data_IF_575461502568
#
_entry.id   IF_575461502568
#
_cell.length_a   1.000
_cell.length_b   1.000
_cell.length_c   1.000
_cell.angle_alpha   90.00
_cell.angle_beta   90.00
_cell.angle_gamma   90.00
#
_symmetry.space_group_name_H-M   'P 1'
#
loop_
_entity.id
_entity.type
_entity.pdbx_description
1 polymer ?
#
# COMPACT_ATOMS: atom_id res chain seq x y z
N UNK A 1 -10.66 -17.89 6.07
CA UNK A 1 -9.36 -17.56 5.20
C UNK A 1 -8.46 -17.53 5.48
N UNK A 2 -7.57 -18.20 5.12
CA UNK A 2 -6.13 -18.40 5.82
C UNK A 2 -5.16 -17.80 4.42
N UNK A 3 -3.69 -17.42 5.07
CA UNK A 3 -2.74 -17.22 4.44
C UNK A 3 -2.72 -17.97 3.05
N UNK A 4 -2.51 -19.17 3.24
CA UNK A 4 -2.86 -19.69 2.06
C UNK A 4 -2.49 -19.74 0.89
N UNK A 5 -3.45 -18.58 0.29
CA UNK A 5 -3.41 -18.22 -1.02
C UNK A 5 -2.71 -17.42 -2.10
N UNK A 6 -1.79 -16.96 -1.07
CA UNK A 6 -0.73 -16.06 -1.68
C UNK A 6 0.38 -17.06 -1.82
N UNK A 7 0.89 -17.43 -2.56
CA UNK A 7 2.08 -18.06 -3.11
C UNK A 7 3.28 -17.38 -3.62
N UNK A 8 4.92 -17.72 -3.48
CA UNK A 8 5.56 -17.08 -3.73
C UNK A 8 5.28 -16.83 -5.42
N UNK A 9 5.09 -17.91 -5.95
CA UNK A 9 4.56 -17.50 -7.55
C UNK A 9 3.66 -16.72 -7.96
N UNK A 10 2.53 -16.28 -6.98
CA UNK A 10 2.25 -15.13 -7.32
C UNK A 10 2.79 -13.72 -6.97
N UNK A 11 3.53 -13.67 -6.14
CA UNK A 11 4.31 -12.39 -5.45
C UNK A 11 5.38 -12.43 -6.79
N UNK A 12 5.74 -13.63 -7.18
CA UNK A 12 6.59 -13.53 -8.35
C UNK A 12 6.02 -12.86 -9.55
N UNK A 13 4.33 -13.23 -10.17
CA UNK A 13 3.75 -12.92 -10.98
C UNK A 13 3.16 -11.56 -10.81
N UNK A 14 3.50 -11.38 -9.79
CA UNK A 14 3.01 -9.55 -9.12
C UNK A 14 4.32 -8.59 -9.61
N UNK A 15 5.30 -9.28 -9.22
CA UNK A 15 6.58 -8.39 -9.53
C UNK A 15 7.12 -8.52 -11.23
N UNK A 16 6.47 -9.20 -11.82
CA UNK A 16 6.86 -9.37 -12.95
C UNK A 16 5.97 -8.23 -13.83
N UNK A 17 4.77 -8.28 -13.41
CA UNK A 17 3.65 -7.16 -13.81
C UNK A 17 4.05 -5.36 -13.18
N UNK A 18 5.28 -5.43 -12.66
CA UNK A 18 5.18 -4.50 -11.73
C UNK A 18 6.81 -3.76 -12.83
N UNK A 19 7.67 -4.68 -12.62
CA UNK A 19 8.60 -5.10 -13.86
C UNK A 19 8.07 -4.15 -15.45
N UNK A 20 6.88 -4.91 -16.24
CA UNK A 20 6.72 -4.66 -17.58
C UNK A 20 6.08 -3.43 -17.71
N UNK A 21 5.26 -3.16 -16.54
CA UNK A 21 4.45 -1.71 -16.06
C UNK A 21 5.17 -0.60 -16.23
N UNK A 22 6.13 -0.58 -15.26
CA UNK A 22 6.81 0.49 -14.63
C UNK A 22 8.36 0.55 -15.46
N UNK A 23 8.88 -0.27 -16.22
CA UNK A 23 9.82 -0.58 -17.24
C UNK A 23 10.91 -0.21 -16.07
N UNK A 24 10.99 -1.10 -15.07
CA UNK A 24 12.13 -1.20 -14.14
C UNK A 24 12.86 -2.23 -14.49
N UNK A 25 13.82 -2.41 -13.61
CA UNK A 25 14.91 -3.74 -13.77
C UNK A 25 14.37 -4.85 -12.73
N UNK A 26 14.38 -6.01 -14.23
CA UNK A 26 13.48 -7.06 -13.60
C UNK A 26 14.98 -7.96 -12.75
N UNK A 27 14.28 -8.90 -12.29
CA UNK A 27 14.94 -9.91 -11.61
C UNK A 27 14.87 -9.99 -10.07
N UNK A 28 15.97 -11.31 -9.59
CA UNK A 28 16.14 -11.39 -8.35
C UNK A 28 17.16 -11.56 -7.59
N UNK A 29 17.33 -10.97 -6.38
CA UNK A 29 18.72 -10.91 -5.83
C UNK A 29 18.38 -12.54 -5.23
N UNK A 30 17.19 -12.49 -4.32
CA UNK A 30 17.82 -14.07 -3.95
C UNK A 30 15.85 -14.17 -3.49
N UNK A 31 15.69 -15.48 -4.74
CA UNK A 31 14.42 -15.85 -4.52
C UNK A 31 13.51 -16.42 -3.06
N UNK A 32 14.62 -17.80 -2.73
CA UNK A 32 14.23 -17.82 -1.38
C UNK A 32 14.01 -16.82 0.19
N UNK A 33 14.34 -15.90 0.06
CA UNK A 33 13.43 -14.61 0.75
C UNK A 33 11.95 -14.53 0.48
N UNK A 34 11.52 -14.88 -0.51
CA UNK A 34 9.78 -14.84 -0.59
C UNK A 34 9.32 -16.06 0.18
N UNK A 35 9.90 -17.05 -0.33
CA UNK A 35 9.79 -18.18 0.03
C UNK A 35 10.16 -18.43 1.78
N UNK A 36 11.06 -18.12 2.08
CA UNK A 36 10.89 -18.08 3.41
C UNK A 36 10.47 -16.77 4.50
N UNK A 37 9.92 -16.00 3.68
CA UNK A 37 9.14 -15.22 4.56
C UNK A 37 7.69 -15.14 4.35
N UNK A 38 7.13 -16.23 3.51
CA UNK A 38 5.50 -16.65 3.30
C UNK A 38 5.45 -17.99 4.34
N UNK A 39 6.90 -18.82 4.40
CA UNK A 39 6.95 -19.49 5.22
C UNK A 39 6.83 -19.77 7.21
N UNK A 40 7.87 -17.99 7.27
CA UNK A 40 7.76 -17.43 8.52
C UNK A 40 6.10 -17.06 9.14
N UNK A 41 5.41 -16.47 8.18
CA UNK A 41 3.76 -16.65 8.05
C UNK A 41 3.24 -16.84 8.23
N UNK A 42 3.07 -17.78 7.35
CA UNK A 42 2.00 -19.32 7.44
C UNK A 42 2.21 -19.97 9.00
N UNK A 43 3.79 -20.04 9.43
CA UNK A 43 4.14 -20.36 10.58
C UNK A 43 3.94 -19.81 12.01
N UNK A 44 3.83 -18.40 12.23
CA UNK A 44 2.82 -17.50 13.16
C UNK A 44 1.70 -17.57 13.09
N UNK A 45 1.01 -17.71 11.68
CA UNK A 45 -0.24 -17.55 11.30
C UNK A 45 -1.23 -16.33 12.28
N UNK A 46 -1.04 -15.25 12.62
CA UNK A 46 -2.03 -14.55 13.28
C UNK A 46 -3.42 -14.30 13.14
N UNK A 47 -4.14 -14.71 14.37
CA UNK A 47 -5.78 -14.07 14.09
C UNK A 47 -6.31 -12.98 13.24
N UNK A 48 -5.12 -11.68 13.44
CA UNK A 48 -5.39 -10.54 13.14
C UNK A 48 -4.60 -10.35 11.35
N UNK A 49 -5.61 -10.24 10.94
CA UNK A 49 -5.43 -10.06 9.06
C UNK A 49 -4.00 -9.11 8.80
N UNK A 50 -4.37 -7.97 9.31
CA UNK A 50 -3.98 -6.75 9.42
C UNK A 50 -2.12 -6.71 10.12
N UNK A 51 -1.64 -7.72 11.20
CA UNK A 51 -0.65 -8.28 11.49
C UNK A 51 0.15 -9.47 10.50
N UNK A 52 -0.51 -9.97 9.85
CA UNK A 52 0.15 -11.01 9.07
C UNK A 52 0.13 -10.02 7.94
N UNK A 53 -0.34 -8.90 7.48
CA UNK A 53 -0.40 -8.25 6.23
C UNK A 53 0.59 -7.26 6.58
N UNK A 54 1.18 -6.81 7.86
CA UNK A 54 2.10 -6.18 8.37
C UNK A 54 3.47 -6.83 8.40
N UNK A 55 3.60 -8.00 8.21
CA UNK A 55 4.79 -8.95 7.77
C UNK A 55 5.27 -9.10 6.44
N UNK A 56 3.97 -9.43 6.18
CA UNK A 56 4.02 -9.20 4.34
C UNK A 56 4.87 -8.19 3.73
N UNK A 57 4.58 -6.69 4.12
CA UNK A 57 4.76 -5.44 3.57
C UNK A 57 5.88 -5.14 4.35
N UNK A 58 6.51 -5.53 5.15
CA UNK A 58 7.48 -5.04 5.89
C UNK A 58 8.71 -5.86 5.16
N UNK A 59 8.43 -7.61 5.18
CA UNK A 59 9.68 -8.39 4.53
C UNK A 59 9.74 -8.23 3.32
N UNK A 60 8.75 -7.80 2.68
CA UNK A 60 8.76 -7.72 1.15
C UNK A 60 9.94 -6.41 0.53
N UNK A 61 9.21 -5.35 1.74
CA UNK A 61 9.78 -3.81 1.38
C UNK A 61 11.60 -3.93 1.84
N UNK A 62 11.52 -4.66 2.89
CA UNK A 62 13.39 -4.25 3.44
C UNK A 62 13.95 -5.42 3.27
N UNK A 63 13.53 -7.03 3.00
CA UNK A 63 14.25 -8.14 2.74
C UNK A 63 14.67 -8.34 1.12
N UNK A 64 14.71 -6.81 0.54
CA UNK A 64 15.08 -7.13 -1.21
C UNK A 64 14.92 -7.73 -2.08
N UNK A 65 13.94 -9.00 -1.80
CA UNK A 65 14.03 -9.84 -3.09
C UNK A 65 14.41 -9.62 -4.14
N UNK A 66 14.06 -8.72 -4.36
CA UNK A 66 14.01 -8.32 -6.35
C UNK A 66 15.20 -7.26 -6.37
N UNK A 67 15.53 -7.13 -7.83
CA UNK A 67 16.67 -6.21 -7.96
C UNK A 67 15.99 -5.00 -8.17
N UNK A 68 15.02 -4.21 -8.63
CA UNK A 68 14.29 -3.33 -8.44
C UNK A 68 12.68 -3.53 -8.25
N UNK A 69 11.61 -2.64 -7.14
CA UNK A 69 10.32 -3.07 -7.29
C UNK A 69 10.16 -3.59 -6.24
N UNK A 70 10.70 -3.79 -4.86
CA UNK A 70 10.29 -4.47 -3.83
C UNK A 70 9.10 -3.93 -2.97
N UNK A 71 9.32 -1.91 -2.85
CA UNK A 71 7.81 -1.47 -2.23
C UNK A 71 6.72 -1.71 -2.98
N UNK A 72 6.70 -1.55 -4.29
CA UNK A 72 5.53 -1.75 -5.50
C UNK A 72 5.18 -3.23 -4.83
N UNK A 73 6.06 -4.16 -5.47
CA UNK A 73 5.72 -5.42 -5.48
C UNK A 73 4.90 -5.93 -4.14
N UNK A 74 5.37 -5.39 -2.53
CA UNK A 74 5.21 -5.53 -1.38
C UNK A 74 3.79 -4.74 -1.16
N UNK A 75 3.44 -3.62 -1.81
CA UNK A 75 2.44 -3.27 -1.77
C UNK A 75 1.03 -4.13 -2.56
N UNK A 76 1.33 -4.04 -3.69
CA UNK A 76 0.41 -5.36 -4.65
C UNK A 76 0.12 -6.62 -4.05
N UNK A 77 1.13 -6.89 -3.34
CA UNK A 77 0.97 -8.43 -2.54
C UNK A 77 0.11 -8.01 -1.71
N UNK A 78 0.12 -7.25 -0.60
CA UNK A 78 -0.47 -6.79 0.45
C UNK A 78 -1.67 -6.54 -0.25
N UNK A 79 -1.85 -5.96 -0.97
CA UNK A 79 -3.37 -5.54 -1.44
C UNK A 79 -4.34 -6.84 -1.43
N UNK A 80 -3.37 -7.93 -2.55
CA UNK A 80 -4.07 -9.05 -2.43
C UNK A 80 -4.27 -10.05 -1.42
N UNK A 81 -3.21 -10.29 -0.61
CA UNK A 81 -3.89 -10.60 0.62
C UNK A 81 -4.83 -9.98 1.55
N UNK A 82 -5.32 -8.72 1.16
CA UNK A 82 -6.02 -8.23 1.88
C UNK A 82 -7.11 -8.48 1.62
N UNK A 83 -7.44 -8.15 -0.07
CA UNK A 83 -8.70 -8.14 -1.01
C UNK A 83 -9.25 -10.27 -0.64
N UNK A 84 -8.25 -10.86 -0.46
CA UNK A 84 -8.97 -12.18 -0.07
C UNK A 84 -9.20 -12.43 0.69
N UNK A 85 -8.67 -11.69 2.35
CA UNK A 85 -9.10 -11.91 3.09
C UNK A 85 -10.56 -11.11 3.80
N UNK A 86 -11.21 -10.43 2.64
CA UNK A 86 -12.66 -9.58 2.75
C UNK A 86 -12.19 -8.08 3.34
N UNK A 87 -11.02 -7.84 3.32
CA UNK A 87 -10.96 -5.94 3.36
C UNK A 87 -10.36 -5.44 2.30
N UNK A 88 -10.58 -4.23 2.05
CA UNK A 88 -10.51 -3.06 1.10
C UNK A 88 -9.18 -2.34 1.67
N UNK A 89 -8.18 -2.29 1.57
CA UNK A 89 -7.45 -1.32 1.29
C UNK A 89 -7.41 0.28 0.88
N UNK A 90 -7.54 1.11 1.04
CA UNK A 90 -7.29 2.61 0.66
C UNK A 90 -6.01 3.06 0.49
N UNK A 91 -5.26 3.89 -0.39
CA UNK A 91 -4.33 3.93 -0.35
C UNK A 91 -4.40 5.64 -0.78
N UNK A 92 -4.21 6.36 0.61
CA UNK A 92 -4.10 7.75 0.50
C UNK A 92 -2.40 8.13 -0.24
N UNK A 93 -2.50 9.32 -0.13
CA UNK A 93 -1.02 9.86 -1.40
C UNK A 93 -0.26 10.01 -0.23
N UNK A 94 0.19 9.94 1.01
CA UNK A 94 0.87 9.98 2.00
C UNK A 94 1.55 8.41 1.82
N UNK A 95 0.95 7.49 1.33
CA UNK A 95 1.35 6.05 0.81
C UNK A 95 2.76 5.91 0.31
N UNK A 96 3.28 6.90 -0.20
CA UNK A 96 4.31 7.21 -0.97
C UNK A 96 5.56 7.10 0.71
N UNK A 97 5.44 8.20 1.31
CA UNK A 97 6.01 8.65 2.60
C UNK A 97 6.13 7.22 3.62
N UNK A 98 5.17 6.59 3.67
CA UNK A 98 4.99 5.85 4.56
C UNK A 98 5.89 4.46 3.87
N UNK A 99 5.42 4.07 2.62
CA UNK A 99 6.40 2.93 1.89
C UNK A 99 8.10 3.25 2.22
N UNK A 100 8.52 4.61 1.93
CA UNK A 100 9.98 4.73 1.94
C UNK A 100 10.29 4.47 3.45
N UNK A 101 9.26 5.15 4.57
CA UNK A 101 9.81 5.26 6.32
C UNK A 101 9.77 3.44 6.02
N UNK A 102 9.06 2.76 6.19
CA UNK A 102 9.18 0.81 6.33
C UNK A 102 10.66 0.91 5.42
N UNK A 103 10.82 1.06 4.51
CA UNK A 103 12.12 1.12 3.74
C UNK A 103 14.01 1.59 4.42
N UNK A 104 13.68 2.78 4.68
CA UNK A 104 14.55 3.59 5.18
C UNK A 104 14.82 2.73 6.59
N UNK A 105 14.34 2.18 7.36
CA UNK A 105 14.56 1.55 8.48
C UNK A 105 15.24 0.67 8.84
N UNK A 106 16.74 0.93 9.28
CA UNK A 106 17.78 0.20 8.96
C UNK A 106 17.83 -1.12 10.12
N UNK A 107 17.53 -0.60 11.41
CA UNK A 107 17.56 -1.38 12.19
C UNK A 107 16.84 -2.47 11.82
N UNK A 108 17.16 -3.62 12.02
CA UNK A 108 16.60 -5.22 11.98
C UNK A 108 16.91 -5.67 13.33
N UNK A 109 17.04 -5.23 14.19
CA UNK A 109 16.65 -6.22 15.70
C UNK A 109 14.83 -6.05 15.92
N UNK A 110 15.12 -7.51 16.33
CA UNK A 110 13.53 -8.11 16.58
C UNK A 110 12.74 -7.09 17.40
N UNK A 111 13.26 -5.98 18.48
CA UNK A 111 12.26 -5.06 18.94
C UNK A 111 11.66 -4.28 18.10
N UNK A 112 13.07 -3.16 17.18
CA UNK A 112 12.58 -2.45 15.86
C UNK A 112 11.50 -2.89 15.16
N UNK A 113 11.72 -4.31 14.54
CA UNK A 113 10.90 -4.66 13.88
C UNK A 113 9.50 -5.41 14.43
N UNK A 114 8.88 -5.64 15.06
CA UNK A 114 8.05 -5.55 16.23
C UNK A 114 7.39 -4.35 16.47
N UNK A 115 8.15 -3.47 16.67
CA UNK A 115 7.74 -2.25 16.72
C UNK A 115 6.58 -1.58 15.33
N UNK A 116 7.92 -1.73 14.30
CA UNK A 116 7.31 -1.63 12.72
C UNK A 116 6.20 -2.41 12.41
N UNK A 117 6.43 -3.32 12.35
CA UNK A 117 4.86 -4.24 12.07
C UNK A 117 3.76 -3.84 12.92
N UNK A 118 4.01 -3.39 14.00
CA UNK A 118 2.97 -3.11 15.19
C UNK A 118 2.28 -1.57 14.35
N UNK A 119 3.26 -0.66 13.96
CA UNK A 119 2.83 0.46 13.12
C UNK A 119 2.26 0.26 11.71
N UNK A 120 2.92 -0.28 11.33
CA UNK A 120 1.85 -0.81 10.31
C UNK A 120 0.90 -1.54 10.19
N UNK A 121 0.73 -2.83 11.13
CA UNK A 121 -0.96 -2.93 11.57
C UNK A 121 -1.55 -2.03 11.69
N UNK A 122 -1.58 -0.79 12.49
CA UNK A 122 -2.24 0.30 12.77
C UNK A 122 -2.67 1.09 11.40
N UNK A 123 -1.57 1.25 10.56
CA UNK A 123 -1.64 1.92 9.65
C UNK A 123 -2.65 1.36 8.40
N UNK A 124 -2.66 -0.28 8.20
CA UNK A 124 -3.77 -1.31 7.63
C UNK A 124 -4.84 -1.30 7.91
N UNK A 125 -5.30 -1.49 9.41
CA UNK A 125 -6.68 -1.13 10.46
C UNK A 125 -7.20 0.49 9.82
N UNK A 126 -6.31 1.46 10.19
CA UNK A 126 -6.90 2.88 9.71
C UNK A 126 -7.40 3.15 7.86
N UNK A 127 -6.35 2.00 6.89
CA UNK A 127 -6.82 2.78 5.76
C UNK A 127 -7.50 1.38 5.02
N UNK A 128 -7.89 0.77 5.93
CA UNK A 128 -8.88 -0.70 5.18
C UNK A 128 -10.01 -0.66 5.80
N UNK A 129 -11.28 -1.22 4.77
CA UNK A 129 -12.40 -1.89 5.16
C UNK A 129 -12.91 -2.90 4.88
N UNK A 130 -13.41 -3.70 5.72
CA UNK A 130 -13.78 -5.19 5.44
C UNK A 130 -15.42 -4.90 4.61
N UNK A 131 -15.42 -5.76 3.16
CA UNK A 131 -16.27 -5.43 2.17
C UNK A 131 -17.28 -5.39 2.50
N UNK A 132 -17.42 -5.91 3.61
CA UNK A 132 -19.43 -6.27 4.17
C UNK A 132 -19.99 -4.95 4.88
N UNK A 133 -18.80 -4.02 5.09
CA UNK A 133 -19.30 -2.63 5.30
C UNK A 133 -19.53 -1.23 4.37
N UNK A 134 -20.06 -1.30 3.09
CA UNK A 134 -20.56 -1.18 1.77
C UNK A 134 -20.09 0.78 2.28
N UNK A 135 -21.18 1.40 3.25
CA UNK A 135 -21.49 2.66 3.69
C UNK A 135 -19.74 3.49 3.82
N UNK A 136 -18.87 2.73 4.65
CA UNK A 136 -17.46 2.87 5.48
C UNK A 136 -16.45 3.31 4.71
N UNK A 137 -17.01 1.76 3.35
CA UNK A 137 -15.91 1.89 2.27
C UNK A 137 -16.04 2.93 1.19
N UNK A 138 -17.92 3.64 1.25
CA UNK A 138 -17.49 4.72 0.16
C UNK A 138 -17.58 6.19 0.78
N UNK A 139 -17.39 6.43 2.28
CA UNK A 139 -17.01 7.57 3.30
C UNK A 139 -15.25 7.22 3.13
N UNK A 140 -14.77 6.46 2.93
CA UNK A 140 -13.35 6.43 2.74
C UNK A 140 -12.78 6.93 1.37
N UNK A 141 -13.83 5.94 0.16
CA UNK A 141 -13.25 6.45 -1.06
C UNK A 141 -13.37 8.08 -1.28
N UNK A 142 -14.90 8.64 -0.65
CA UNK A 142 -14.61 10.19 -0.85
C UNK A 142 -13.73 10.56 -0.35
N UNK A 143 -13.62 10.96 0.83
CA UNK A 143 -12.68 10.99 1.88
C UNK A 143 -10.99 11.18 1.15
N UNK A 144 -10.53 10.06 0.55
CA UNK A 144 -9.18 9.97 0.01
C UNK A 144 -9.69 10.11 -1.61
N UNK A 145 -10.18 10.34 -2.08
CA UNK A 145 -9.75 10.38 -3.48
C UNK A 145 -10.77 11.38 -4.24
N UNK A 146 -11.70 11.74 -3.77
CA UNK A 146 -12.79 12.75 -4.23
C UNK A 146 -12.50 14.16 -3.71
N UNK A 147 -13.06 14.26 -1.90
CA UNK A 147 -13.31 15.42 -1.57
C UNK A 147 -11.81 16.36 -2.02
N UNK A 148 -10.46 15.69 -1.81
CA UNK A 148 -9.25 16.40 -1.91
C UNK A 148 -9.14 17.13 -3.29
N UNK A 149 -9.34 16.29 -3.98
CA UNK A 149 -9.57 16.92 -5.41
C UNK A 149 -10.19 18.28 -5.80
N UNK A 150 -11.70 18.00 -5.18
CA UNK A 150 -13.07 18.99 -5.32
C UNK A 150 -12.32 19.98 -4.43
N UNK A 151 -11.95 20.19 -3.31
CA UNK A 151 -11.40 20.73 -2.30
C UNK A 151 -10.22 21.86 -2.97
N UNK A 152 -8.96 21.40 -3.75
CA UNK A 152 -7.88 21.65 -4.43
C UNK A 152 -8.36 22.74 -5.62
N UNK A 153 -9.67 22.39 -6.37
CA UNK A 153 -10.02 23.00 -7.06
C UNK A 153 -11.16 23.87 -6.97
N UNK A 154 -11.75 24.01 -5.87
CA UNK A 154 -12.85 24.46 -4.90
C UNK A 154 -11.71 26.03 -4.66
N UNK A 155 -10.77 25.24 -3.81
CA UNK A 155 -9.98 26.65 -3.44
C UNK A 155 -9.20 27.88 -4.58
N UNK A 156 -8.16 26.75 -5.16
CA UNK A 156 -8.18 27.53 -6.42
C UNK A 156 -8.91 28.58 -7.18
N UNK A 157 -10.17 28.04 -7.20
CA UNK A 157 -10.69 28.98 -8.24
C UNK A 157 -11.36 29.98 -7.65
N UNK A 158 -11.24 30.46 -6.45
CA UNK A 158 -11.99 31.53 -5.41
C UNK A 158 -10.15 32.26 -4.60
N UNK A 159 -9.21 32.28 -5.59
CA UNK A 159 -8.11 32.40 -4.92
C UNK A 159 -7.79 32.50 -4.19
N UNK A 160 -8.19 31.85 -3.25
CA UNK A 160 -7.40 31.49 -1.84
C UNK A 160 -6.05 30.49 -1.86
N UNK A 161 -5.20 30.26 -2.27
CA UNK A 161 -3.98 29.56 -2.79
C UNK A 161 -3.22 29.36 -1.35
N UNK A 162 -3.28 30.00 -0.35
CA UNK A 162 -2.87 29.47 1.18
C UNK A 162 -3.91 28.25 1.80
N UNK A 163 -4.84 28.29 1.55
CA UNK A 163 -5.96 27.32 1.91
C UNK A 163 -5.71 25.99 1.01
N UNK A 164 -5.43 26.36 -0.52
CA UNK A 164 -5.66 24.73 -1.06
C UNK A 164 -4.05 24.01 -0.68
N UNK A 165 -2.75 25.57 -0.79
CA UNK A 165 -1.96 24.70 -0.33
C UNK A 165 -1.45 24.46 1.30
N UNK A 166 -2.14 24.52 2.32
CA UNK A 166 -2.33 23.88 3.39
C UNK A 166 -3.00 22.66 3.49
N UNK A 167 -4.45 22.14 2.37
CA UNK A 167 -5.07 21.11 2.23
C UNK A 167 -3.99 20.40 1.21
N UNK A 168 -3.25 20.77 0.60
CA UNK A 168 -2.05 19.52 -0.20
C UNK A 168 -1.10 19.18 0.91
N UNK A 169 -0.52 20.00 1.81
CA UNK A 169 0.65 19.78 2.78
C UNK A 169 0.31 19.04 3.13
N UNK A 170 -1.38 18.91 3.91
CA UNK A 170 -1.71 17.90 4.89
C UNK A 170 -2.15 16.56 4.00
N UNK A 171 -2.21 16.76 3.09
CA UNK A 171 -2.94 15.36 2.19
C UNK A 171 -1.84 15.03 1.89
N UNK A 172 -0.66 15.76 1.59
CA UNK A 172 0.84 14.74 0.66
C UNK A 172 1.09 14.44 1.97
N UNK A 173 1.08 15.04 3.51
CA UNK A 173 2.25 14.99 4.94
C UNK A 173 3.30 14.78 4.53
N UNK A 174 4.03 16.12 4.13
CA UNK A 174 5.57 16.16 3.89
C UNK A 174 5.87 16.35 2.55
N UNK A 175 7.09 16.83 2.29
CA UNK A 175 7.68 17.52 0.83
C UNK A 175 8.07 16.67 0.05
N UNK A 176 6.77 17.55 -1.03
CA UNK A 176 7.33 16.23 -2.67
C UNK A 176 8.71 16.15 -2.89
N UNK A 177 9.64 16.97 -2.84
CA UNK A 177 11.28 16.81 -3.17
C UNK A 177 11.91 15.59 -2.99
N UNK A 178 11.32 14.56 -2.32
CA UNK A 178 12.23 13.28 -2.64
C UNK A 178 11.15 11.90 -2.90
N UNK A 179 9.88 12.52 -3.49
CA UNK A 179 9.12 11.36 -3.76
C UNK A 179 9.40 11.18 -5.14
N UNK A 180 10.28 9.69 -5.34
CA UNK A 180 10.72 8.85 -6.38
C UNK A 180 9.18 8.98 -7.41
N UNK A 181 9.26 9.53 -8.83
CA UNK A 181 8.61 9.52 -9.37
C UNK A 181 7.38 8.52 -9.70
N UNK A 182 8.40 7.19 -10.15
CA UNK A 182 7.64 6.00 -11.02
C UNK A 182 7.11 5.86 -9.66
N UNK A 183 7.24 6.02 -8.20
CA UNK A 183 6.09 5.26 -6.91
C UNK A 183 5.03 6.27 -6.88
N UNK A 184 5.14 7.60 -7.57
CA UNK A 184 3.89 8.62 -7.60
C UNK A 184 3.58 8.04 -8.77
N UNK A 185 3.78 8.00 -9.71
CA UNK A 185 2.66 7.13 -10.97
C UNK A 185 1.91 5.66 -10.65
N UNK A 186 2.83 4.79 -10.04
CA UNK A 186 2.22 4.13 -9.53
C UNK A 186 0.78 3.98 -8.36
N UNK A 187 1.68 4.76 -7.53
CA UNK A 187 0.19 4.96 -6.26
C UNK A 187 -1.04 5.71 -7.08
N UNK A 188 -0.87 6.38 -8.14
CA UNK A 188 -1.76 7.04 -8.66
C UNK A 188 -2.97 6.12 -9.57
N UNK A 189 -1.87 5.42 -10.19
CA UNK A 189 -2.68 4.13 -11.29
C UNK A 189 -3.33 3.55 -10.12
N UNK A 190 -2.78 3.22 -9.19
CA UNK A 190 -3.29 2.44 -7.98
C UNK A 190 -4.29 2.51 -7.35
N UNK A 191 -4.65 4.13 -7.32
CA UNK A 191 -5.93 5.17 -7.21
C UNK A 191 -6.86 5.00 -8.18
N UNK A 192 -6.46 4.87 -9.10
CA UNK A 192 -7.25 4.90 -10.22
C UNK A 192 -8.38 3.89 -10.10
N UNK A 193 -7.41 2.73 -10.38
CA UNK A 193 -8.33 1.56 -10.77
C UNK A 193 -8.93 1.07 -9.35
N UNK A 194 -8.66 1.35 -8.42
CA UNK A 194 -9.71 1.38 -7.02
C UNK A 194 -10.52 2.36 -7.66
N UNK A 195 -10.46 3.58 -8.00
CA UNK A 195 -12.16 4.18 -7.76
C UNK A 195 -12.81 3.70 -9.46
N UNK A 196 -12.00 2.89 -10.11
CA UNK A 196 -12.98 2.68 -11.31
C UNK A 196 -13.59 1.14 -10.38
N UNK A 197 -13.28 0.21 -9.60
CA UNK A 197 -13.36 -0.67 -9.02
C UNK A 197 -15.09 -0.56 -8.27
N UNK A 198 -14.73 0.67 -7.26
CA UNK A 198 -15.64 1.21 -6.51
C UNK A 198 -17.10 1.92 -7.46
N UNK A 199 -16.48 2.23 -8.65
CA UNK A 199 -17.58 3.33 -8.83
C UNK A 199 -18.64 1.40 -10.21
N UNK A 200 -17.72 0.75 -10.26
CA UNK A 200 -18.52 -0.43 -10.38
C UNK A 200 -19.51 -1.23 -9.47
N UNK A 201 -18.84 -1.03 -8.11
CA UNK A 201 -20.08 -1.43 -7.26
C UNK A 201 -20.89 -0.41 -6.79
N UNK A 202 -21.43 0.82 -6.97
CA UNK A 202 -22.05 1.28 -6.87
C UNK A 202 -23.14 0.66 -7.98
N UNK A 203 -23.05 0.46 -8.96
CA UNK A 203 -23.64 0.14 -10.33
C UNK A 203 -24.42 -1.23 -10.35
N UNK A 204 -23.66 -1.48 -9.25
CA UNK A 204 -24.71 -3.12 -8.92
C UNK A 204 -25.50 -3.23 -7.63
#
# INVERSE_FOLDING_TARGET
>A
MTFKDLTPDKIFRIHDFVVKKYKIDGGFNNKGTVESLLEKIQFLEYDDVYKNGALLLEGLARLHPFVDGNKRTALLSLQQYLNQNGHLLFLPLSTTAFLHKIAATEENDPENTEKLVKEIGIWLKNNSVTEKKKLRALGMFYAYYVWPTKLIVFFSRIHLPKVAGFILKKYLKHNVSDLDENMIEFIMDTQLKQMEFMAHKEDS
#
